data_IF_880527200160
#
_entry.id   IF_880527200160
#
_cell.length_a   1.000
_cell.length_b   1.000
_cell.length_c   1.000
_cell.angle_alpha   90.00
_cell.angle_beta   90.00
_cell.angle_gamma   90.00
#
_symmetry.space_group_name_H-M   'P 1'
#
loop_
_entity.id
_entity.type
_entity.pdbx_description
1 polymer ?
#
# COMPACT_ATOMS: atom_id res chain seq x y z
N UNK A 1 -18.53 -10.92 3.38
CA UNK A 1 -18.20 -9.92 2.57
C UNK A 1 -17.80 -10.66 1.22
N UNK A 2 -17.82 -9.51 0.38
CA UNK A 2 -18.08 -10.09 -1.21
C UNK A 2 -16.95 -8.90 -1.77
N UNK A 3 -16.78 -7.57 -1.26
CA UNK A 3 -16.23 -6.57 -1.62
C UNK A 3 -15.56 -6.01 -0.95
N UNK A 4 -14.01 -5.37 -1.03
CA UNK A 4 -12.99 -3.97 -0.69
C UNK A 4 -12.87 -2.95 -1.67
N UNK A 5 -12.79 -2.03 -0.96
CA UNK A 5 -11.91 -0.47 -2.00
C UNK A 5 -11.44 -0.30 -0.71
N UNK A 6 -10.34 -0.05 -1.87
CA UNK A 6 -8.93 0.92 -0.95
C UNK A 6 -8.20 1.92 -1.88
N UNK A 7 -8.00 2.97 -1.19
CA UNK A 7 -7.35 4.31 -1.67
C UNK A 7 -6.36 4.61 -1.06
N UNK A 8 -5.27 5.04 -2.35
CA UNK A 8 -4.25 6.20 -1.38
C UNK A 8 -3.66 7.41 -2.44
N UNK A 9 -4.83 8.51 -2.29
CA UNK A 9 -4.71 9.51 -3.22
C UNK A 9 -4.09 10.48 -1.99
N UNK A 10 -2.62 10.96 -2.90
CA UNK A 10 -2.12 12.35 -2.48
C UNK A 10 -2.46 13.52 -3.87
N UNK A 11 -1.82 14.67 -3.36
CA UNK A 11 -1.91 16.03 -4.25
C UNK A 11 -0.08 15.94 -3.65
N UNK A 12 0.69 16.04 -4.64
CA UNK A 12 1.96 16.17 -4.17
C UNK A 12 2.72 15.82 -5.30
N UNK A 13 3.86 16.89 -5.56
CA UNK A 13 4.75 16.78 -6.42
C UNK A 13 6.14 16.31 -6.28
N UNK A 14 5.86 15.22 -5.73
CA UNK A 14 7.06 14.38 -5.23
C UNK A 14 8.11 14.24 -6.75
N UNK A 15 7.74 14.20 -7.76
CA UNK A 15 8.68 14.08 -8.66
C UNK A 15 9.61 15.39 -9.11
N UNK A 16 9.26 16.32 -7.93
CA UNK A 16 10.39 17.37 -7.95
C UNK A 16 11.23 17.35 -6.67
N UNK A 17 11.18 16.65 -6.11
CA UNK A 17 12.13 15.90 -4.79
C UNK A 17 13.02 15.70 -5.05
N UNK A 18 14.11 15.57 -4.14
CA UNK A 18 15.51 15.83 -3.64
C UNK A 18 16.31 15.41 -5.20
N UNK A 19 15.73 16.07 -6.09
CA UNK A 19 16.94 16.29 -7.13
C UNK A 19 18.62 16.90 -6.84
N UNK A 20 19.01 16.70 -5.61
CA UNK A 20 20.36 17.44 -5.55
C UNK A 20 21.44 16.01 -5.80
N UNK A 21 22.45 16.80 -5.94
CA UNK A 21 23.44 15.80 -6.44
C UNK A 21 23.81 14.84 -5.21
N UNK A 22 24.30 13.91 -5.60
CA UNK A 22 25.08 12.69 -4.83
C UNK A 22 26.37 12.82 -5.17
N UNK A 23 27.26 12.66 -3.77
CA UNK A 23 28.49 12.66 -3.57
C UNK A 23 28.57 11.18 -3.88
N UNK A 24 29.71 10.91 -4.93
CA UNK A 24 29.85 9.45 -5.07
C UNK A 24 30.52 8.77 -4.18
N UNK A 25 31.39 9.21 -3.44
CA UNK A 25 32.37 9.02 -2.43
C UNK A 25 31.35 8.73 -0.98
N UNK A 26 30.25 8.90 -0.91
CA UNK A 26 29.28 8.67 0.30
C UNK A 26 28.39 7.51 0.00
N UNK A 27 28.18 7.01 -0.94
CA UNK A 27 27.72 6.01 -1.59
C UNK A 27 28.32 4.64 -2.36
N UNK A 28 27.63 3.36 -1.79
CA UNK A 28 27.79 2.19 -2.39
C UNK A 28 27.18 2.02 -3.30
N UNK A 29 27.31 2.75 -4.73
CA UNK A 29 26.55 2.62 -5.75
C UNK A 29 26.38 0.82 -5.93
N UNK A 30 27.25 -0.09 -6.32
CA UNK A 30 27.14 -1.12 -6.32
C UNK A 30 26.25 -1.89 -5.61
N UNK A 31 26.89 -1.84 -4.11
CA UNK A 31 25.61 -2.77 -3.25
C UNK A 31 24.06 -2.15 -3.36
N UNK A 32 23.39 -0.76 -3.76
CA UNK A 32 22.67 -0.21 -3.63
C UNK A 32 21.89 -0.57 -5.12
N UNK A 33 23.15 -1.15 -6.00
CA UNK A 33 22.23 -2.15 -7.47
C UNK A 33 21.76 -2.95 -6.97
N UNK A 34 22.27 -4.15 -6.57
CA UNK A 34 21.78 -5.07 -5.26
C UNK A 34 21.95 -6.01 -7.04
N UNK A 35 20.80 -6.77 -7.62
CA UNK A 35 20.68 -7.25 -9.01
C UNK A 35 20.28 -6.56 -10.16
N UNK A 36 19.41 -5.34 -10.01
CA UNK A 36 19.62 -4.22 -11.09
C UNK A 36 20.67 -4.38 -12.31
N UNK A 37 20.49 -3.86 -13.29
CA UNK A 37 21.67 -3.61 -13.96
C UNK A 37 22.35 -2.50 -14.16
N UNK A 38 23.79 -3.41 -14.24
CA UNK A 38 24.55 -1.66 -14.20
C UNK A 38 24.49 -0.43 -14.69
N UNK A 39 24.42 0.60 -14.19
CA UNK A 39 24.14 1.70 -14.27
C UNK A 39 25.05 2.73 -13.73
N UNK A 40 25.11 3.91 -14.43
CA UNK A 40 25.78 4.83 -13.67
C UNK A 40 25.23 5.60 -12.12
N UNK A 41 25.60 6.25 -11.04
CA UNK A 41 24.91 6.59 -10.15
C UNK A 41 24.12 7.39 -10.74
N UNK A 42 23.06 7.32 -10.25
CA UNK A 42 21.73 8.74 -10.46
C UNK A 42 21.19 8.64 -9.04
N UNK A 43 21.55 9.86 -8.88
CA UNK A 43 21.39 10.39 -7.52
C UNK A 43 19.42 10.57 -7.15
N UNK A 44 19.01 11.08 -8.39
CA UNK A 44 17.64 11.05 -8.01
C UNK A 44 17.25 9.74 -8.16
N UNK A 45 17.46 8.91 -9.24
CA UNK A 45 16.71 7.41 -9.05
C UNK A 45 17.11 6.19 -7.48
N UNK A 46 18.53 7.07 -6.89
CA UNK A 46 18.59 6.46 -5.68
C UNK A 46 17.54 6.84 -4.79
N UNK A 47 17.51 8.34 -4.89
CA UNK A 47 16.36 8.65 -3.47
C UNK A 47 15.08 8.26 -3.57
N UNK A 48 14.94 8.36 -5.07
CA UNK A 48 13.17 8.32 -5.70
C UNK A 48 12.95 6.43 -6.07
N UNK A 49 14.33 5.75 -5.18
CA UNK A 49 14.14 4.29 -6.35
C UNK A 49 12.57 3.67 -6.24
N UNK A 50 11.58 3.67 -5.70
CA UNK A 50 9.90 3.18 -5.42
C UNK A 50 9.76 3.67 -6.77
N UNK A 51 9.29 4.27 -7.65
CA UNK A 51 9.04 5.19 -8.83
C UNK A 51 10.12 4.40 -9.77
N UNK A 52 11.09 3.57 -10.28
CA UNK A 52 11.88 2.95 -11.05
C UNK A 52 12.09 1.48 -10.66
N UNK A 53 11.79 1.33 -12.36
CA UNK A 53 11.46 -0.51 -12.55
C UNK A 53 12.56 -1.55 -11.66
N UNK A 54 13.75 -0.89 -12.17
CA UNK A 54 14.99 -1.64 -11.89
C UNK A 54 14.95 -2.00 -10.07
N UNK A 55 14.21 -0.58 -9.16
CA UNK A 55 13.99 -0.65 -8.00
C UNK A 55 12.79 -1.01 -7.04
N UNK A 56 11.75 -0.40 -7.42
CA UNK A 56 10.44 -0.48 -6.94
C UNK A 56 9.51 -0.96 -8.02
N UNK A 57 8.37 -0.90 -7.69
CA UNK A 57 7.21 -0.98 -8.57
C UNK A 57 6.13 -0.12 -8.56
N UNK A 58 6.41 1.13 -8.14
CA UNK A 58 5.46 2.31 -7.98
C UNK A 58 4.75 2.32 -7.00
N UNK A 59 3.15 2.99 -7.64
CA UNK A 59 2.11 2.83 -6.35
C UNK A 59 1.88 1.71 -5.65
N UNK A 60 1.53 0.32 -6.40
CA UNK A 60 1.03 -0.58 -6.11
C UNK A 60 1.98 -1.44 -4.96
N UNK A 61 3.37 -1.31 -5.20
CA UNK A 61 4.02 -2.16 -4.14
C UNK A 61 5.00 -1.12 -2.86
N UNK A 62 4.60 0.55 -2.95
CA UNK A 62 4.71 1.20 -2.17
C UNK A 62 3.26 1.93 -1.50
N UNK A 63 2.49 1.60 -1.98
CA UNK A 63 1.58 1.89 -1.34
C UNK A 63 -0.05 1.40 -1.49
N UNK A 64 0.01 0.51 -2.17
CA UNK A 64 -1.56 -0.63 -2.24
C UNK A 64 -0.69 -1.52 -0.99
N UNK A 65 0.68 -2.34 -1.36
CA UNK A 65 0.55 -2.91 -0.09
C UNK A 65 0.14 -3.28 1.21
N UNK A 66 0.04 -1.73 1.95
CA UNK A 66 -0.57 -1.47 3.32
C UNK A 66 -1.62 -1.61 4.12
N UNK A 67 -2.80 -1.16 2.34
CA UNK A 67 -4.46 -1.88 2.24
C UNK A 67 -4.30 -3.33 2.51
N UNK A 68 -3.65 -3.73 1.37
CA UNK A 68 -4.04 -5.21 1.16
C UNK A 68 -3.28 -6.36 2.10
N UNK A 69 -2.55 -5.41 3.11
CA UNK A 69 -2.02 -6.58 3.99
C UNK A 69 -3.27 -6.39 5.10
N UNK A 70 -4.10 -4.92 5.42
CA UNK A 70 -4.92 -5.02 6.41
C UNK A 70 -6.25 -6.24 5.46
N UNK A 71 -6.27 -5.76 4.11
CA UNK A 71 -7.51 -6.67 3.63
C UNK A 71 -7.30 -8.54 4.31
N UNK A 72 -5.74 -8.88 3.88
CA UNK A 72 -5.73 -9.99 4.13
C UNK A 72 -5.54 -10.59 5.14
N UNK A 73 -5.23 -9.52 6.08
CA UNK A 73 -5.43 -9.70 8.09
C UNK A 73 -6.64 -9.85 8.25
N UNK A 74 -7.80 -9.04 7.70
CA UNK A 74 -9.06 -9.11 8.48
C UNK A 74 -9.92 -10.09 7.63
N UNK A 75 -9.70 -10.69 6.56
CA UNK A 75 -10.28 -11.30 5.46
C UNK A 75 -9.76 -13.40 5.62
N UNK A 76 -8.75 -13.13 6.12
CA UNK A 76 -7.75 -14.08 6.07
C UNK A 76 -7.84 -15.26 4.99
N UNK A 77 -7.92 -14.16 3.88
CA UNK A 77 -7.44 -14.38 2.44
C UNK A 77 -6.74 -13.64 1.79
N UNK A 78 -5.09 -14.33 1.60
CA UNK A 78 -3.99 -13.64 1.25
C UNK A 78 -3.35 -14.11 -0.35
N UNK A 79 -4.16 -14.65 -0.75
CA UNK A 79 -3.36 -15.15 -2.46
C UNK A 79 -4.76 -14.79 -3.10
N UNK A 80 -4.75 -13.54 -4.21
CA UNK A 80 -5.28 -13.22 -5.29
C UNK A 80 -5.41 -14.36 -6.44
N UNK A 81 -5.74 -14.65 -7.18
CA UNK A 81 -6.36 -15.36 -8.60
C UNK A 81 -5.94 -14.98 -9.67
N UNK A 82 -6.48 -13.57 -9.53
CA UNK A 82 -6.30 -12.62 -10.95
C UNK A 82 -6.08 -11.22 -10.19
N UNK A 83 -5.22 -10.41 -11.24
CA UNK A 83 -5.11 -9.21 -11.36
C UNK A 83 -5.90 -8.57 -12.53
N UNK A 84 -6.34 -7.44 -12.76
CA UNK A 84 -6.75 -6.19 -13.82
C UNK A 84 -6.44 -4.87 -13.34
N UNK A 85 -5.37 -4.86 -14.17
CA UNK A 85 -4.49 -3.01 -13.84
C UNK A 85 -4.85 -2.39 -14.81
N UNK A 86 -4.69 -1.15 -14.72
CA UNK A 86 -4.72 -0.17 -15.36
C UNK A 86 -3.42 1.59 -14.87
N UNK A 87 -3.29 1.96 -15.31
CA UNK A 87 -1.91 3.32 -14.87
C UNK A 87 -1.87 3.73 -16.32
N UNK A 88 -1.50 5.29 -15.46
CA UNK A 88 -0.90 6.33 -16.51
C UNK A 88 0.13 7.51 -16.12
N UNK A 89 0.13 8.66 -16.92
CA UNK A 89 1.01 9.59 -15.74
C UNK A 89 0.39 10.71 -16.43
N UNK A 90 0.01 11.58 -14.95
CA UNK A 90 -0.89 12.59 -15.08
C UNK A 90 0.27 13.85 -14.74
N UNK A 91 1.43 13.72 -13.71
CA UNK A 91 2.61 14.58 -13.68
C UNK A 91 3.94 14.56 -13.68
N UNK A 92 3.77 12.97 -13.36
CA UNK A 92 5.34 12.60 -13.21
C UNK A 92 5.87 11.65 -14.70
N UNK A 93 5.15 12.28 -15.95
CA UNK A 93 5.86 12.04 -17.39
C UNK A 93 7.26 12.09 -17.53
N UNK A 94 7.70 11.43 -18.28
CA UNK A 94 9.65 11.31 -18.44
C UNK A 94 10.05 11.45 -17.35
N UNK A 95 9.47 11.76 -16.29
CA UNK A 95 10.74 11.34 -14.82
C UNK A 95 10.64 10.25 -13.97
N UNK A 96 9.38 9.66 -13.78
CA UNK A 96 9.34 8.09 -13.65
C UNK A 96 8.82 7.61 -14.37
N UNK A 97 9.39 6.21 -14.12
CA UNK A 97 9.25 4.71 -14.89
C UNK A 97 7.83 4.31 -14.67
N UNK A 98 7.23 4.38 -13.39
CA UNK A 98 6.06 4.04 -12.58
C UNK A 98 4.72 4.92 -13.09
N UNK A 99 4.12 4.91 -12.86
CA UNK A 99 3.01 5.62 -13.43
C UNK A 99 2.45 6.35 -11.87
N UNK A 100 2.12 7.32 -12.21
CA UNK A 100 1.59 8.32 -11.14
C UNK A 100 0.25 7.98 -10.57
N UNK A 101 -0.57 7.77 -11.31
CA UNK A 101 -2.02 7.18 -11.70
C UNK A 101 -2.40 5.82 -11.40
N UNK A 102 -2.96 5.40 -10.79
CA UNK A 102 -3.43 3.42 -11.26
C UNK A 102 -4.51 3.08 -10.54
N UNK A 103 -5.01 2.15 -11.30
CA UNK A 103 -6.12 0.98 -10.34
C UNK A 103 -5.71 0.07 -10.88
N UNK A 104 -6.45 -1.44 -9.95
CA UNK A 104 -6.54 -2.43 -9.54
C UNK A 104 -7.76 -3.27 -9.41
N UNK A 105 -8.01 -4.18 -9.93
CA UNK A 105 -9.10 -4.90 -9.17
C UNK A 105 -8.21 -6.48 -9.21
N UNK A 106 -8.23 -6.85 -7.94
CA UNK A 106 -7.80 -8.18 -7.79
C UNK A 106 -9.17 -8.84 -7.52
N UNK A 107 -9.25 -10.48 -7.78
CA UNK A 107 -9.97 -11.30 -7.36
C UNK A 107 -9.10 -12.42 -7.04
N UNK A 108 -10.33 -12.53 -5.63
CA UNK A 108 -9.95 -14.06 -4.57
C UNK A 108 -10.74 -14.66 -4.57
N UNK A 109 -10.29 -15.88 -3.97
CA UNK A 109 -11.01 -17.46 -3.82
C UNK A 109 -12.36 -16.92 -3.30
N UNK A 110 -13.57 -17.63 -3.67
CA UNK A 110 -14.88 -17.41 -2.97
C UNK A 110 -16.00 -16.12 -3.31
N UNK A 111 -15.19 -15.08 -4.29
CA UNK A 111 -15.76 -14.52 -5.18
C UNK A 111 -15.69 -13.02 -4.58
N UNK A 112 -14.95 -13.05 -3.50
CA UNK A 112 -14.32 -11.53 -3.33
C UNK A 112 -13.25 -10.81 -3.68
N UNK A 113 -13.40 -9.64 -4.00
CA UNK A 113 -13.09 -8.54 -4.51
C UNK A 113 -12.41 -7.38 -4.21
N UNK A 114 -11.69 -7.04 -4.69
CA UNK A 114 -10.23 -5.51 -3.91
C UNK A 114 -10.24 -4.54 -5.25
N UNK A 115 -10.78 -3.62 -4.39
CA UNK A 115 -10.66 -2.69 -5.76
C UNK A 115 -9.80 -1.73 -5.18
N UNK A 116 -8.29 -1.15 -5.89
CA UNK A 116 -7.99 0.04 -5.49
C UNK A 116 -7.38 0.90 -6.52
N UNK A 117 -7.54 2.53 -5.88
CA UNK A 117 -7.24 3.26 -6.67
C UNK A 117 -5.86 4.36 -5.81
N UNK A 118 -5.14 4.52 -6.80
CA UNK A 118 -3.62 5.18 -6.45
C UNK A 118 -3.55 6.58 -7.11
N UNK A 119 -3.52 7.93 -6.50
CA UNK A 119 -2.71 8.64 -7.47
C UNK A 119 -2.09 9.89 -6.97
N UNK A 120 -0.92 10.81 -7.29
CA UNK A 120 -0.64 11.62 -6.72
C UNK A 120 -0.59 13.06 -7.51
N UNK A 121 -2.29 13.20 -7.58
CA UNK A 121 -2.65 14.67 -8.69
C UNK A 121 -3.50 14.64 -7.70
N UNK A 122 -4.20 14.25 -6.65
CA UNK A 122 -5.47 14.29 -6.48
C UNK A 122 -5.46 13.41 -4.78
N UNK A 123 -5.86 14.63 -3.94
CA UNK A 123 -5.92 13.71 -2.25
C UNK A 123 -7.55 13.69 -2.23
N UNK A 124 -7.82 13.48 -3.01
CA UNK A 124 -9.79 13.14 -2.32
C UNK A 124 -9.53 11.85 -2.19
N UNK A 125 -10.54 10.89 -1.03
CA UNK A 125 -10.68 9.76 -0.22
C UNK A 125 -9.12 9.65 0.48
N UNK A 126 -8.49 10.51 -0.25
CA UNK A 126 -6.81 10.29 1.26
C UNK A 126 -6.34 8.76 1.08
N UNK A 127 -6.38 8.04 2.35
CA UNK A 127 -5.95 6.73 2.31
C UNK A 127 -6.62 5.92 2.95
N UNK A 128 -7.19 5.06 2.78
CA UNK A 128 -8.34 4.49 3.35
C UNK A 128 -8.59 2.90 2.66
N UNK A 129 -9.77 2.06 3.85
CA UNK A 129 -9.61 0.88 2.94
C UNK A 129 -11.61 0.98 3.46
N UNK A 130 -12.17 0.51 2.93
CA UNK A 130 -13.67 -0.28 3.12
C UNK A 130 -14.15 -1.66 2.92
N UNK A 131 -14.99 -2.28 3.64
CA UNK A 131 -15.03 -3.87 3.94
C UNK A 131 -16.93 -3.91 3.47
N UNK A 132 -17.21 -4.06 1.87
CA UNK A 132 -18.60 -4.21 2.35
C UNK A 132 -18.75 -5.43 2.34
N UNK A 133 -20.10 -5.80 3.42
CA UNK A 133 -21.07 -6.86 3.26
C UNK A 133 -22.27 -6.75 3.69
N UNK A 134 -23.34 -7.80 4.08
CA UNK A 134 -25.06 -7.53 3.62
C UNK A 134 -25.26 -6.72 4.93
N UNK A 135 -24.56 -6.70 6.21
CA UNK A 135 -24.62 -6.03 7.27
C UNK A 135 -24.20 -4.84 7.03
N UNK A 136 -23.73 -4.26 6.74
CA UNK A 136 -22.89 -2.91 6.47
C UNK A 136 -21.42 -2.91 6.10
N UNK A 137 -21.33 -1.71 6.03
CA UNK A 137 -19.81 -1.47 5.64
C UNK A 137 -18.57 -0.80 6.66
N UNK A 138 -17.52 -1.60 6.67
CA UNK A 138 -16.32 -1.14 7.74
C UNK A 138 -15.58 -0.23 6.96
N UNK A 139 -15.61 0.66 7.67
CA UNK A 139 -14.28 1.76 7.21
C UNK A 139 -13.09 2.31 7.96
N UNK A 140 -11.96 2.21 7.57
CA UNK A 140 -10.68 2.38 7.90
C UNK A 140 -9.94 2.94 7.52
N UNK A 141 -9.24 4.21 8.13
CA UNK A 141 -8.35 4.92 7.60
C UNK A 141 -6.68 4.78 8.64
N UNK A 142 -6.08 5.97 8.54
CA UNK A 142 -4.97 6.29 9.43
C UNK A 142 -5.41 6.51 10.83
N UNK A 143 -6.18 6.96 11.15
CA UNK A 143 -6.95 7.74 12.01
C UNK A 143 -7.97 7.22 12.89
N UNK A 144 -9.02 6.55 12.00
CA UNK A 144 -10.29 5.65 12.88
C UNK A 144 -10.66 4.61 11.93
N UNK A 145 -11.67 4.07 12.62
CA UNK A 145 -12.38 3.00 12.13
C UNK A 145 -13.93 3.70 12.28
N UNK A 146 -14.63 3.02 11.42
CA UNK A 146 -16.28 3.43 11.90
C UNK A 146 -17.02 2.00 10.74
N UNK A 147 -17.90 1.10 11.54
CA UNK A 147 -19.05 0.88 10.98
C UNK A 147 -20.46 1.42 10.83
N UNK A 148 -20.72 1.43 9.87
CA UNK A 148 -22.07 1.76 9.01
C UNK A 148 -22.97 0.89 9.14
N UNK A 149 -24.34 0.08 9.32
CA UNK A 149 -25.10 -0.55 9.10
C UNK A 149 -25.78 -0.41 7.70
N UNK A 150 -25.85 -1.33 7.02
CA UNK A 150 -26.79 -1.33 5.80
C UNK A 150 -28.14 -1.09 6.50
N UNK A 151 -29.04 0.06 5.48
CA UNK A 151 -30.21 1.11 5.37
C UNK A 151 -31.16 -0.30 5.97
N UNK A 152 -31.19 -1.51 5.92
CA UNK A 152 -32.46 -2.06 6.32
C UNK A 152 -31.69 -2.99 7.76
N UNK A 153 -30.62 -3.02 7.62
CA UNK A 153 -30.34 -3.69 9.30
C UNK A 153 -30.53 -2.70 10.72
N UNK A 154 -30.75 -3.42 11.58
CA UNK A 154 -30.99 -2.65 12.56
C UNK A 154 -29.92 -3.06 13.88
N UNK A 155 -28.48 -2.62 13.15
CA UNK A 155 -27.32 -2.68 13.63
C UNK A 155 -27.07 -1.29 14.05
N UNK A 156 -26.06 -1.24 15.96
CA UNK A 156 -26.04 -0.04 15.93
C UNK A 156 -24.57 0.58 14.91
N UNK A 157 -24.61 1.72 14.67
CA UNK A 157 -23.19 2.48 14.42
C UNK A 157 -22.10 2.42 15.12
N UNK A 158 -21.04 2.13 14.54
CA UNK A 158 -19.66 2.67 15.14
C UNK A 158 -18.42 3.50 15.04
N UNK A 159 -18.39 4.20 16.24
CA UNK A 159 -17.65 5.07 15.40
C UNK A 159 -16.42 5.56 16.88
N UNK A 160 -14.59 5.13 16.23
CA UNK A 160 -13.71 5.24 17.14
C UNK A 160 -12.27 6.25 16.37
N UNK A 161 -11.92 7.40 17.09
CA UNK A 161 -11.27 8.47 16.11
C UNK A 161 -10.19 7.99 17.07
N UNK A 162 -9.01 7.81 16.49
CA UNK A 162 -7.41 7.53 17.72
C UNK A 162 -7.09 9.54 17.57
N UNK A 163 -6.78 10.00 19.00
CA UNK A 163 -6.17 10.94 19.39
C UNK A 163 -7.44 12.37 19.46
N UNK A 164 -6.76 13.30 19.83
CA UNK A 164 -7.75 14.29 19.25
C UNK A 164 -7.77 15.91 18.12
N UNK A 165 -7.51 15.29 17.18
CA UNK A 165 -7.29 16.25 16.15
C UNK A 165 -8.26 15.81 14.81
N UNK A 166 -7.76 16.13 13.61
CA UNK A 166 -8.49 15.94 12.75
C UNK A 166 -8.30 14.46 12.20
N UNK A 167 -9.36 13.77 11.89
CA UNK A 167 -9.56 12.08 11.55
C UNK A 167 -8.17 11.90 10.90
N UNK A 168 -7.38 10.80 10.78
CA UNK A 168 -5.90 10.76 10.82
C UNK A 168 -4.66 11.39 10.85
N UNK A 169 -4.83 12.68 11.41
CA UNK A 169 -3.67 13.49 12.39
C UNK A 169 -3.00 12.93 12.80
N UNK A 170 -4.10 12.28 14.41
CA UNK A 170 -3.64 12.03 15.61
C UNK A 170 -2.71 9.87 15.18
N UNK A 171 -2.56 10.02 13.94
CA UNK A 171 -2.63 8.57 13.88
C UNK A 171 -0.74 8.28 14.41
N UNK A 172 0.10 9.24 14.70
CA UNK A 172 1.51 9.55 15.37
C UNK A 172 1.27 9.98 17.05
N UNK A 173 0.33 10.02 17.49
CA UNK A 173 0.16 10.58 18.95
C UNK A 173 -0.02 9.72 19.52
N UNK A 174 -1.39 8.76 19.68
CA UNK A 174 -1.47 7.75 20.52
C UNK A 174 -2.53 6.47 19.63
N UNK A 175 -2.05 5.55 19.73
CA UNK A 175 -0.98 4.82 20.95
C UNK A 175 0.32 4.96 19.96
N UNK A 176 1.05 4.80 20.66
CA UNK A 176 2.43 4.73 19.69
C UNK A 176 2.82 3.50 18.87
N UNK A 177 2.37 3.22 17.81
CA UNK A 177 2.45 2.17 17.08
C UNK A 177 3.93 1.66 16.73
N UNK A 178 4.75 2.52 16.49
CA UNK A 178 6.07 2.24 16.48
C UNK A 178 6.82 1.10 17.82
N UNK A 179 6.29 2.38 18.55
CA UNK A 179 6.57 1.70 20.14
C UNK A 179 6.75 0.81 20.50
N UNK A 180 5.30 0.24 20.16
CA UNK A 180 4.66 -1.35 20.52
C UNK A 180 4.84 -2.53 19.25
N UNK A 181 5.32 -1.51 18.21
CA UNK A 181 6.03 -3.20 17.03
C UNK A 181 7.06 -3.29 17.72
N UNK A 182 8.31 -2.51 18.01
CA UNK A 182 9.97 -2.62 18.39
C UNK A 182 9.64 -3.91 19.26
N UNK A 183 8.54 -3.01 20.21
CA UNK A 183 8.46 -4.38 21.77
C UNK A 183 8.25 -5.10 21.33
N UNK A 184 6.84 -5.51 20.80
CA UNK A 184 6.70 -7.62 19.95
C UNK A 184 7.68 -7.96 19.32
N UNK A 185 8.50 -7.10 18.51
CA UNK A 185 9.41 -7.81 18.04
C UNK A 185 10.92 -7.81 18.93
N UNK A 186 11.04 -7.44 19.76
CA UNK A 186 12.34 -7.39 20.79
C UNK A 186 11.73 -8.61 21.75
N UNK A 187 10.43 -8.94 21.81
CA UNK A 187 9.99 -9.88 23.04
C UNK A 187 9.90 -11.02 22.61
N UNK A 188 9.58 -11.08 21.28
CA UNK A 188 9.48 -12.77 20.26
C UNK A 188 10.81 -13.07 20.16
N UNK A 189 12.14 -12.25 20.32
CA UNK A 189 13.23 -12.61 20.30
C UNK A 189 13.89 -13.18 21.67
N UNK A 190 13.58 -12.20 22.80
CA UNK A 190 13.61 -12.82 24.09
C UNK A 190 12.84 -13.84 24.10
N UNK A 191 11.69 -14.10 23.68
CA UNK A 191 10.92 -15.57 24.64
C UNK A 191 10.53 -16.54 23.58
N UNK A 192 10.89 -16.33 22.46
CA UNK A 192 11.29 -17.50 21.14
C UNK A 192 9.63 -17.24 20.58
N UNK A 193 8.53 -16.40 20.74
CA UNK A 193 7.57 -16.15 20.51
C UNK A 193 7.60 -15.84 18.74
N UNK A 194 6.54 -16.23 18.01
CA UNK A 194 5.89 -15.71 16.39
C UNK A 194 5.04 -14.13 16.88
N UNK A 195 6.25 -13.57 16.01
CA UNK A 195 5.38 -12.29 15.55
C UNK A 195 4.05 -12.15 15.22
N UNK A 196 2.84 -10.88 15.51
CA UNK A 196 1.70 -11.03 15.01
C UNK A 196 1.80 -10.96 13.59
N UNK A 197 3.03 -10.33 12.96
CA UNK A 197 2.73 -10.48 11.63
C UNK A 197 4.32 -11.18 10.87
N UNK A 198 4.22 -12.12 10.64
CA UNK A 198 4.75 -13.05 10.32
C UNK A 198 5.52 -12.83 8.78
N UNK A 199 6.55 -13.20 8.59
CA UNK A 199 7.58 -13.08 7.40
C UNK A 199 6.27 -13.70 6.22
N UNK A 200 5.27 -14.73 6.31
CA UNK A 200 4.27 -15.33 5.16
C UNK A 200 3.58 -14.10 4.85
N UNK A 201 2.86 -13.03 6.23
CA UNK A 201 1.91 -12.20 5.90
C UNK A 201 2.33 -11.20 4.49
N UNK A 202 3.81 -9.92 5.17
CA UNK A 202 4.55 -9.62 4.26
C UNK A 202 4.75 -10.13 2.70
N UNK A 203 5.23 -11.51 2.49
CA UNK A 203 5.50 -12.26 1.50
C UNK A 203 3.91 -12.35 0.39
N UNK A 204 3.29 -12.08 1.14
CA UNK A 204 1.40 -12.28 0.71
C UNK A 204 1.48 -11.09 -0.29
N UNK A 205 1.14 -10.02 0.79
CA UNK A 205 1.17 -8.65 0.78
C UNK A 205 1.81 -8.41 -0.61
N UNK A 206 3.05 -8.41 -0.55
CA UNK A 206 3.97 -7.82 -1.81
C UNK A 206 3.19 -8.86 -3.17
N UNK A 207 3.24 -10.07 -3.18
CA UNK A 207 2.66 -11.08 -4.09
C UNK A 207 1.69 -10.44 -4.76
N UNK A 208 0.53 -10.21 -3.86
CA UNK A 208 -0.14 -9.42 -4.75
C UNK A 208 -0.07 -8.17 -5.31
N UNK A 209 0.49 -7.10 -4.46
CA UNK A 209 1.18 -6.05 -5.24
C UNK A 209 2.06 -5.97 -6.54
N UNK A 210 3.02 -6.93 -6.35
CA UNK A 210 3.40 -7.94 -7.68
C UNK A 210 2.49 -8.49 -9.00
N UNK A 211 1.49 -9.02 -8.25
CA UNK A 211 0.70 -9.78 -9.66
C UNK A 211 -0.40 -8.26 -10.30
N UNK A 212 -0.77 -7.37 -9.61
CA UNK A 212 -0.95 -5.99 -10.04
C UNK A 212 -0.16 -5.43 -11.11
N UNK A 213 1.14 -5.25 -10.91
CA UNK A 213 1.94 -4.27 -11.49
C UNK A 213 2.41 -5.42 -12.81
N UNK A 214 2.52 -6.74 -12.75
CA UNK A 214 2.38 -7.87 -13.78
C UNK A 214 1.44 -7.63 -14.61
N UNK A 215 -0.15 -7.02 -14.38
CA UNK A 215 -1.43 -7.30 -15.31
C UNK A 215 -0.88 -5.74 -15.30
N UNK A 216 -0.53 -4.79 -15.04
CA UNK A 216 0.09 -3.49 -15.90
C UNK A 216 0.95 -3.38 -16.37
N UNK A 217 2.01 -4.38 -16.72
CA UNK A 217 3.41 -3.81 -17.31
C UNK A 217 2.90 -4.99 -18.23
N UNK A 218 1.92 -5.70 -18.02
CA UNK A 218 1.27 -6.72 -19.44
C UNK A 218 0.15 -5.96 -20.31
N UNK A 219 -0.66 -7.17 -20.44
CA UNK A 219 -1.84 -6.63 -21.24
C UNK A 219 -3.48 -6.17 -20.69
N UNK A 220 -3.38 -5.91 -19.56
CA UNK A 220 -3.90 -5.09 -18.18
C UNK A 220 -4.38 -6.41 -17.60
N UNK A 221 -4.54 -7.69 -17.89
CA UNK A 221 -4.42 -8.58 -16.91
C UNK A 221 -3.71 -9.73 -16.59
N UNK A 222 -3.63 -9.89 -15.09
CA UNK A 222 -2.35 -11.29 -15.09
C UNK A 222 -3.49 -12.19 -14.37
N UNK A 223 -2.88 -13.78 -14.05
CA UNK A 223 -3.23 -14.66 -13.28
C UNK A 223 -2.23 -14.81 -12.41
N UNK A 224 -2.55 -15.28 -10.73
CA UNK A 224 -1.37 -16.00 -9.97
C UNK A 224 -0.63 -17.31 -10.47
#
# INVERSE_FOLDING_TARGET
>A
MNKITLSWNRNSNRFNRDKVPVDPNSVDWKAFLGTAPDQPLDGYRMRNWRWFWDFGGGIFTDLMVHWIDVAHWLTGKDNPLRAVAVGDFINAKDVWETPDSVQCLLAYPGGLQAHFEGTFSNARQGARIEFMTNEGTLYIDRGRFEFFPDHNKKLPAISRILGQGRAGADFYDQPDGELLHLAEWIGAIREGKKTSCPVKAGVMSAAAAHLANKALRGSGVATA
#
